data_IF_191821139814
#
_entry.id   IF_191821139814
#
_cell.length_a   1.000
_cell.length_b   1.000
_cell.length_c   1.000
_cell.angle_alpha   90.00
_cell.angle_beta   90.00
_cell.angle_gamma   90.00
#
_symmetry.space_group_name_H-M   'P 1'
#
loop_
_entity.id
_entity.type
_entity.pdbx_description
1 polymer ?
#
# COMPACT_ATOMS: atom_id res chain seq x y z
N UNK A 1 0.82 -19.17 -38.24
CA UNK A 1 1.66 -17.84 -37.51
C UNK A 1 0.94 -17.06 -36.60
N UNK A 2 -0.06 -16.42 -36.66
CA UNK A 2 -1.61 -16.13 -35.93
C UNK A 2 -1.29 -17.26 -34.67
N UNK A 3 -1.55 -18.60 -34.85
CA UNK A 3 -1.59 -19.54 -33.54
C UNK A 3 -0.45 -19.82 -32.77
N UNK A 4 0.99 -19.85 -33.66
CA UNK A 4 1.75 -20.11 -32.91
C UNK A 4 2.28 -18.72 -32.11
N UNK A 5 2.46 -17.71 -32.43
CA UNK A 5 2.49 -16.14 -31.67
C UNK A 5 0.97 -16.63 -30.72
N UNK A 6 0.28 -16.80 -31.10
CA UNK A 6 -0.67 -16.83 -29.67
C UNK A 6 -0.12 -17.77 -28.79
N UNK A 7 0.06 -18.73 -29.25
CA UNK A 7 0.38 -20.42 -28.03
C UNK A 7 1.87 -19.76 -27.43
N UNK A 8 2.87 -19.15 -28.13
CA UNK A 8 3.88 -18.44 -27.18
C UNK A 8 3.07 -17.45 -26.04
N UNK A 9 2.25 -17.04 -26.59
CA UNK A 9 1.79 -15.77 -25.65
C UNK A 9 1.08 -16.16 -24.23
N UNK A 10 0.66 -17.69 -24.67
CA UNK A 10 -0.26 -18.21 -23.80
C UNK A 10 0.78 -18.98 -22.29
N UNK A 11 2.31 -19.11 -23.04
CA UNK A 11 3.12 -19.70 -22.45
C UNK A 11 3.72 -18.44 -21.35
N UNK A 12 3.66 -17.44 -21.83
CA UNK A 12 4.38 -16.20 -21.33
C UNK A 12 3.88 -15.35 -20.18
N UNK A 13 1.89 -15.52 -20.35
CA UNK A 13 1.11 -15.09 -19.54
C UNK A 13 1.57 -16.44 -18.48
N UNK A 14 1.30 -17.80 -18.58
CA UNK A 14 1.15 -19.18 -17.10
C UNK A 14 2.58 -18.90 -16.54
N UNK A 15 3.62 -18.16 -17.30
CA UNK A 15 5.17 -18.06 -16.87
C UNK A 15 5.03 -17.19 -15.40
N UNK A 16 4.27 -15.70 -16.05
CA UNK A 16 4.38 -14.41 -15.78
C UNK A 16 3.60 -14.69 -13.83
N UNK A 17 2.20 -15.71 -14.34
CA UNK A 17 1.21 -16.04 -13.00
C UNK A 17 2.08 -16.70 -11.67
N UNK A 18 2.96 -17.37 -12.14
CA UNK A 18 3.91 -18.43 -11.86
C UNK A 18 4.82 -17.80 -10.90
N UNK A 19 5.62 -16.68 -11.74
CA UNK A 19 7.01 -15.50 -11.30
C UNK A 19 5.73 -15.27 -10.19
N UNK A 20 4.35 -14.04 -10.27
CA UNK A 20 4.41 -13.43 -9.60
C UNK A 20 3.81 -14.43 -8.28
N UNK A 21 2.95 -15.12 -8.24
CA UNK A 21 3.11 -16.46 -7.24
C UNK A 21 4.38 -16.06 -6.43
N UNK A 22 5.48 -16.61 -6.91
CA UNK A 22 6.44 -16.57 -5.99
C UNK A 22 7.22 -15.09 -5.27
N UNK A 23 7.13 -13.84 -5.97
CA UNK A 23 7.35 -12.94 -5.58
C UNK A 23 6.26 -12.51 -4.44
N UNK A 24 4.97 -13.13 -4.33
CA UNK A 24 4.22 -12.42 -3.00
C UNK A 24 4.53 -13.54 -2.04
N UNK A 25 5.37 -14.51 -2.07
CA UNK A 25 5.16 -15.70 -1.33
C UNK A 25 6.79 -15.27 -0.73
N UNK A 26 7.86 -14.90 -1.57
CA UNK A 26 8.85 -14.45 -1.08
C UNK A 26 8.43 -12.87 -0.19
N UNK A 27 8.32 -12.24 -0.58
CA UNK A 27 8.03 -10.99 0.28
C UNK A 27 7.24 -11.21 1.43
N UNK A 28 6.21 -12.07 1.57
CA UNK A 28 5.59 -12.34 2.86
C UNK A 28 6.30 -13.23 3.90
N UNK A 29 7.52 -13.99 3.40
CA UNK A 29 8.31 -14.67 4.07
C UNK A 29 9.63 -13.57 4.96
N UNK A 30 9.72 -13.27 3.60
CA UNK A 30 10.73 -11.69 3.93
C UNK A 30 10.35 -10.51 4.55
N UNK A 31 9.82 -10.48 5.74
CA UNK A 31 9.74 -9.13 6.25
C UNK A 31 10.34 -7.85 6.44
N UNK A 32 10.77 -7.34 5.31
CA UNK A 32 11.66 -6.50 4.67
C UNK A 32 10.44 -4.70 5.17
N UNK A 33 11.65 -3.86 6.22
CA UNK A 33 10.81 -2.42 6.36
C UNK A 33 11.04 -2.08 5.41
N UNK A 34 10.00 -1.35 5.19
CA UNK A 34 9.73 -0.10 4.25
C UNK A 34 10.46 0.75 4.13
N UNK A 35 11.38 1.04 3.34
CA UNK A 35 12.32 2.11 3.09
C UNK A 35 11.83 3.76 2.63
N UNK A 36 10.64 3.43 1.60
CA UNK A 36 9.77 5.01 1.31
C UNK A 36 8.43 4.27 1.58
N UNK A 37 7.37 5.48 1.45
CA UNK A 37 6.58 5.38 1.48
C UNK A 37 5.54 6.26 0.08
N UNK A 38 4.76 5.46 -0.75
CA UNK A 38 4.40 6.38 -2.01
C UNK A 38 3.57 7.34 -1.40
N UNK A 39 3.89 8.61 -1.72
CA UNK A 39 3.05 10.03 -0.87
C UNK A 39 1.34 9.85 -2.29
N UNK A 40 0.84 9.37 -1.52
CA UNK A 40 -0.74 9.77 -2.39
C UNK A 40 -1.20 10.48 -1.65
N UNK A 41 -2.66 11.16 -2.00
CA UNK A 41 -3.27 12.38 -1.30
C UNK A 41 -3.88 11.66 -0.49
N UNK A 42 -4.88 10.20 -0.42
CA UNK A 42 -5.80 9.43 0.20
C UNK A 42 -5.47 9.07 1.56
N UNK A 43 -5.99 9.38 2.44
CA UNK A 43 -5.80 9.58 4.28
C UNK A 43 -5.36 8.02 4.45
N UNK A 44 -5.63 7.34 3.68
CA UNK A 44 -5.24 5.64 4.44
C UNK A 44 -3.81 5.57 3.60
N UNK A 45 -2.93 6.42 3.13
CA UNK A 45 -1.55 6.07 2.73
C UNK A 45 -0.65 6.60 3.87
N UNK A 46 -0.88 7.57 4.55
CA UNK A 46 -0.84 8.40 5.23
C UNK A 46 -0.37 7.56 6.83
N UNK A 47 -1.31 6.21 6.85
CA UNK A 47 -1.23 5.40 8.03
C UNK A 47 0.17 4.85 7.75
N UNK A 48 0.52 4.43 9.03
CA UNK A 48 1.70 3.40 9.69
C UNK A 48 1.07 2.01 9.20
N UNK A 49 2.43 1.25 8.37
CA UNK A 49 2.44 0.15 7.89
C UNK A 49 3.19 -0.71 9.11
N UNK A 50 3.00 -1.45 9.36
CA UNK A 50 1.35 -1.95 9.73
C UNK A 50 0.44 -0.99 10.46
N UNK A 51 -0.71 -1.12 9.96
CA UNK A 51 -1.54 -0.10 10.91
C UNK A 51 -2.04 -0.93 12.08
N UNK A 52 -2.27 -0.01 13.49
CA UNK A 52 -2.78 -0.33 14.45
C UNK A 52 -4.42 -0.75 14.42
N UNK A 53 -4.56 -2.08 15.28
CA UNK A 53 -5.73 -2.27 15.22
C UNK A 53 -7.23 -1.47 15.42
N UNK A 54 -6.80 -0.24 15.90
CA UNK A 54 -8.01 0.81 15.81
C UNK A 54 -7.27 2.00 15.32
N UNK A 55 -6.57 2.06 13.77
CA UNK A 55 -5.79 2.92 13.38
C UNK A 55 -6.96 4.42 12.67
N UNK A 56 -8.12 4.61 13.06
CA UNK A 56 -9.34 5.68 13.17
C UNK A 56 -9.97 5.93 14.28
N UNK A 57 -9.33 6.52 15.51
CA UNK A 57 -10.07 6.77 16.33
C UNK A 57 -10.40 8.52 16.45
N UNK A 58 -9.74 9.02 15.82
CA UNK A 58 -10.25 10.54 15.21
C UNK A 58 -10.01 10.44 13.58
N UNK A 59 -10.92 11.17 13.30
CA UNK A 59 -10.75 11.64 11.31
C UNK A 59 -10.19 13.22 11.54
N UNK A 60 -9.49 13.01 10.15
CA UNK A 60 -8.49 14.06 10.15
C UNK A 60 -8.82 15.76 10.58
N UNK A 61 -10.04 15.46 9.96
CA UNK A 61 -11.16 17.06 10.53
C UNK A 61 -10.96 17.31 11.91
N UNK A 62 -10.83 16.48 12.61
CA UNK A 62 -11.00 16.89 14.36
C UNK A 62 -9.86 16.62 15.20
N UNK A 63 -8.69 16.36 14.51
CA UNK A 63 -7.22 16.75 14.30
C UNK A 63 -6.98 17.90 14.39
N UNK A 64 -7.51 18.33 12.72
CA UNK A 64 -7.05 19.82 12.19
C UNK A 64 -7.71 21.09 13.30
N UNK A 65 -9.01 20.54 13.58
CA UNK A 65 -9.78 21.13 14.80
C UNK A 65 -9.11 21.69 16.05
N UNK A 66 -8.51 20.26 16.54
CA UNK A 66 -8.10 20.39 18.15
C UNK A 66 -6.76 21.20 17.76
N UNK A 67 -6.22 21.17 16.91
CA UNK A 67 -4.98 21.60 16.64
C UNK A 67 -5.19 23.25 16.57
N UNK A 68 -6.09 23.39 15.92
CA UNK A 68 -6.17 25.35 15.82
C UNK A 68 -6.38 25.27 17.31
N UNK A 69 -7.73 24.58 17.91
CA UNK A 69 -7.90 25.20 19.77
C UNK A 69 -6.96 24.91 20.04
N UNK A 70 -5.91 24.03 20.16
CA UNK A 70 -5.00 24.09 21.02
C UNK A 70 -3.76 25.52 20.78
N UNK A 71 -3.91 25.76 19.54
CA UNK A 71 -3.11 27.29 19.21
C UNK A 71 -3.87 28.50 19.60
N UNK A 72 -4.96 28.55 19.70
CA UNK A 72 -5.95 29.79 20.03
C UNK A 72 -6.02 29.66 21.86
N UNK A 73 -5.82 28.30 22.50
CA UNK A 73 -5.88 28.31 23.80
C UNK A 73 -4.34 28.89 24.31
N UNK A 74 -3.47 28.42 23.72
CA UNK A 74 -2.21 29.30 23.56
C UNK A 74 -1.91 30.49 23.38
N UNK A 75 -2.77 31.88 22.94
CA UNK A 75 -2.35 33.03 23.33
C UNK A 75 -3.62 33.86 24.23
#
# INVERSE_FOLDING_TARGET
YVEFISSIGSMISLNSLIFLIFIILESLISKRMMLFKFNQSSLEWLNSCPPLEHSHIESPILIKNLNLKSILLKF
#
